data_IF_561890821943
#
_entry.id   IF_561890821943
#
_cell.length_a   1.000
_cell.length_b   1.000
_cell.length_c   1.000
_cell.angle_alpha   90.00
_cell.angle_beta   90.00
_cell.angle_gamma   90.00
#
_symmetry.space_group_name_H-M   'P 1'
#
loop_
_entity.id
_entity.type
_entity.pdbx_description
1 polymer ?
#
# COMPACT_ATOMS: atom_id res chain seq x y z
N UNK A 1 24.57 -6.78 -20.93
CA UNK A 1 24.24 -5.45 -20.97
C UNK A 1 24.43 -4.39 -20.61
N UNK A 2 25.38 -3.74 -20.22
CA UNK A 2 25.69 -1.90 -19.32
C UNK A 2 23.84 -1.69 -19.53
N UNK A 3 23.45 -0.94 -18.87
CA UNK A 3 22.59 0.11 -19.29
C UNK A 3 22.82 1.28 -19.60
N UNK A 4 22.14 1.47 -20.97
CA UNK A 4 22.43 2.86 -21.21
C UNK A 4 22.32 3.94 -20.29
N UNK A 5 22.51 5.18 -20.02
CA UNK A 5 22.92 6.26 -19.12
C UNK A 5 21.43 6.63 -19.70
N UNK A 6 20.50 6.58 -20.87
CA UNK A 6 19.52 6.90 -21.85
C UNK A 6 18.37 6.74 -21.18
N UNK A 7 18.42 4.98 -20.92
CA UNK A 7 17.73 4.64 -20.40
C UNK A 7 16.99 4.90 -18.92
N UNK A 8 18.28 5.09 -17.90
CA UNK A 8 17.73 5.52 -16.84
C UNK A 8 16.91 7.14 -17.20
N UNK A 9 17.62 7.87 -17.33
CA UNK A 9 17.07 9.17 -17.53
C UNK A 9 15.97 9.20 -17.88
N UNK A 10 15.28 8.60 -19.02
CA UNK A 10 14.05 8.06 -19.89
C UNK A 10 13.02 7.56 -18.85
N UNK A 11 13.42 6.88 -18.18
CA UNK A 11 12.81 5.87 -17.07
C UNK A 11 12.09 7.06 -15.35
N UNK A 12 13.16 7.80 -15.04
CA UNK A 12 13.07 9.20 -14.05
C UNK A 12 12.25 10.12 -14.44
N UNK A 13 12.27 10.84 -16.27
CA UNK A 13 11.46 11.62 -16.63
C UNK A 13 10.20 11.11 -16.83
N UNK A 14 10.15 10.26 -17.03
CA UNK A 14 8.65 9.12 -17.24
C UNK A 14 8.02 9.22 -16.13
N UNK A 15 8.64 8.38 -15.34
CA UNK A 15 7.57 8.73 -13.60
C UNK A 15 7.67 10.10 -12.88
N UNK A 16 8.33 11.09 -13.25
CA UNK A 16 8.29 12.30 -12.86
C UNK A 16 6.94 13.21 -13.39
N UNK A 17 6.93 12.58 -15.24
CA UNK A 17 5.46 13.54 -15.53
C UNK A 17 4.64 12.55 -14.92
N UNK A 18 4.37 11.04 -14.38
CA UNK A 18 3.17 10.93 -14.41
C UNK A 18 2.90 11.16 -13.18
N UNK A 19 4.19 10.78 -12.52
CA UNK A 19 4.04 11.12 -10.63
C UNK A 19 3.21 12.44 -10.78
N UNK A 20 4.01 13.68 -11.79
CA UNK A 20 3.31 15.13 -11.39
C UNK A 20 2.04 15.06 -11.58
N UNK A 21 1.45 14.49 -12.84
CA UNK A 21 0.00 14.31 -13.63
C UNK A 21 -0.79 13.74 -12.65
N UNK A 22 -0.28 12.97 -11.76
CA UNK A 22 -1.48 12.10 -10.77
C UNK A 22 -1.65 13.29 -10.03
N UNK A 23 -0.49 14.08 -9.21
CA UNK A 23 -0.57 15.11 -8.00
C UNK A 23 -1.70 16.12 -9.05
N UNK A 24 -1.14 16.29 -9.97
CA UNK A 24 -2.17 17.68 -10.51
C UNK A 24 -3.77 17.05 -10.89
N UNK A 25 -3.85 15.86 -10.70
CA UNK A 25 -5.32 15.41 -10.73
C UNK A 25 -5.53 15.23 -9.38
N UNK A 26 -4.82 14.66 -8.38
CA UNK A 26 -5.88 14.57 -7.17
C UNK A 26 -5.76 15.95 -6.76
N UNK A 27 -4.96 17.13 -6.65
CA UNK A 27 -5.06 18.29 -6.68
C UNK A 27 -6.38 18.83 -7.24
N UNK A 28 -6.73 18.72 -8.17
CA UNK A 28 -7.93 19.19 -8.79
C UNK A 28 -9.29 18.12 -8.60
N UNK A 29 -9.40 16.94 -8.16
CA UNK A 29 -10.17 16.59 -7.56
C UNK A 29 -10.69 16.57 -5.81
N UNK A 30 -9.23 17.18 -5.54
CA UNK A 30 -9.45 17.67 -3.94
C UNK A 30 -9.96 19.01 -3.53
N UNK A 31 -9.33 20.09 -4.76
CA UNK A 31 -9.96 21.44 -4.84
C UNK A 31 -11.55 21.39 -4.87
N UNK A 32 -12.05 20.65 -6.00
CA UNK A 32 -13.42 20.49 -7.18
C UNK A 32 -14.37 20.10 -6.06
N UNK A 33 -13.89 18.72 -5.21
CA UNK A 33 -14.87 17.75 -4.72
C UNK A 33 -14.89 17.79 -3.01
N UNK A 34 -14.33 18.65 -3.13
CA UNK A 34 -13.97 17.93 -1.44
C UNK A 34 -13.47 19.27 -0.59
N UNK A 35 -13.55 20.25 -1.41
CA UNK A 35 -13.45 21.74 -0.85
C UNK A 35 -12.19 22.00 -0.48
N UNK A 36 -11.15 21.39 -1.02
CA UNK A 36 -9.63 21.20 -0.82
C UNK A 36 -9.09 20.70 0.59
N UNK A 37 -10.21 19.90 1.17
CA UNK A 37 -9.75 18.63 2.01
C UNK A 37 -9.34 17.64 1.58
N UNK A 38 -8.09 17.00 1.79
CA UNK A 38 -7.30 16.21 1.16
C UNK A 38 -7.69 14.93 2.00
N UNK A 39 -8.21 14.63 3.15
CA UNK A 39 -8.39 13.75 4.03
C UNK A 39 -9.53 13.02 2.78
N UNK A 40 -10.62 14.04 2.08
CA UNK A 40 -11.75 13.56 1.65
C UNK A 40 -11.11 12.33 0.53
N UNK A 41 -9.80 11.96 0.27
CA UNK A 41 -8.79 10.89 -0.59
C UNK A 41 -9.17 9.40 0.10
N UNK A 42 -9.16 9.38 1.51
CA UNK A 42 -9.64 8.45 2.16
C UNK A 42 -11.10 7.78 2.13
N UNK A 43 -11.78 8.53 1.89
CA UNK A 43 -13.68 8.10 1.42
C UNK A 43 -14.08 7.52 2.83
N UNK A 44 -14.02 8.74 3.50
CA UNK A 44 -14.35 8.29 5.26
C UNK A 44 -15.75 8.00 4.87
N UNK A 45 -16.39 7.12 5.63
CA UNK A 45 -17.90 7.39 5.55
C UNK A 45 -18.29 7.49 6.46
N UNK A 46 -19.89 8.35 6.07
CA UNK A 46 -20.81 8.55 7.98
C UNK A 46 -21.45 7.87 8.37
N UNK A 47 -21.63 6.48 7.87
CA UNK A 47 -22.64 5.09 8.69
C UNK A 47 -21.65 4.23 9.09
N UNK A 48 -20.77 4.17 8.92
CA UNK A 48 -19.88 3.03 9.38
C UNK A 48 -18.33 3.69 9.60
N UNK A 49 -18.51 5.17 9.53
CA UNK A 49 -17.37 6.35 9.93
C UNK A 49 -17.05 5.80 11.21
N UNK A 50 -15.81 5.83 11.32
CA UNK A 50 -14.85 5.28 12.73
C UNK A 50 -15.58 6.46 13.52
N UNK A 51 -16.68 6.63 14.48
CA UNK A 51 -16.10 7.24 15.10
C UNK A 51 -14.71 7.77 16.38
N UNK A 52 -13.86 7.44 15.96
CA UNK A 52 -12.34 7.34 16.23
C UNK A 52 -12.42 9.07 16.92
N UNK A 53 -12.61 8.67 18.35
CA UNK A 53 -12.73 9.89 19.33
C UNK A 53 -11.68 10.64 19.35
N UNK A 54 -10.67 10.38 18.55
CA UNK A 54 -9.03 10.78 18.47
C UNK A 54 -8.31 10.91 17.26
N UNK A 55 -9.08 11.03 16.14
CA UNK A 55 -8.46 11.21 14.95
C UNK A 55 -8.89 12.57 14.47
N UNK A 56 -7.71 13.51 14.06
CA UNK A 56 -8.11 14.82 13.48
C UNK A 56 -9.37 14.91 12.43
N UNK A 57 -10.14 16.05 12.69
CA UNK A 57 -11.74 16.17 11.74
C UNK A 57 -10.68 15.76 10.67
N UNK A 58 -11.69 15.08 9.27
CA UNK A 58 -11.48 14.48 8.61
C UNK A 58 -12.99 15.11 7.43
N UNK A 59 -13.04 14.76 6.38
CA UNK A 59 -13.58 15.29 5.17
C UNK A 59 -14.41 13.67 5.11
N UNK A 60 -15.86 13.66 5.80
CA UNK A 60 -16.48 13.08 6.05
C UNK A 60 -17.93 12.85 4.26
N UNK A 61 -17.93 11.12 4.17
CA UNK A 61 -19.23 11.07 3.10
C UNK A 61 -20.65 11.22 3.95
N UNK A 62 -21.77 11.49 3.88
CA UNK A 62 -22.74 11.44 4.36
C UNK A 62 -23.65 10.72 4.05
N UNK A 63 -23.97 9.29 4.33
CA UNK A 63 -24.82 8.79 4.40
C UNK A 63 -24.32 7.39 3.85
N UNK A 64 -22.80 7.28 3.44
CA UNK A 64 -21.68 6.39 2.48
C UNK A 64 -21.06 5.64 3.72
N UNK A 65 -21.19 4.26 3.45
CA UNK A 65 -20.25 3.40 4.67
C UNK A 65 -18.85 3.60 4.09
N UNK A 66 -18.39 4.73 3.32
CA UNK A 66 -16.87 4.92 3.40
C UNK A 66 -16.40 3.63 2.07
N UNK A 67 -14.93 3.63 2.10
CA UNK A 67 -14.28 2.60 1.68
C UNK A 67 -12.70 2.35 2.40
N UNK A 68 -12.14 1.37 1.65
CA UNK A 68 -10.83 0.35 3.02
C UNK A 68 -9.86 1.30 3.08
N UNK A 69 -9.82 2.95 1.97
CA UNK A 69 -8.87 3.74 3.03
C UNK A 69 -9.23 4.28 3.91
N UNK A 70 -10.23 4.79 4.74
CA UNK A 70 -10.59 4.91 5.95
C UNK A 70 -9.63 4.39 7.05
N UNK A 71 -10.10 2.57 6.88
CA UNK A 71 -8.88 1.84 7.73
C UNK A 71 -7.43 1.72 8.04
N UNK A 72 -7.06 1.77 6.37
CA UNK A 72 -5.55 2.22 6.21
C UNK A 72 -5.12 3.24 7.18
N UNK A 73 -6.03 4.54 6.91
CA UNK A 73 -5.52 5.65 7.27
C UNK A 73 -5.76 5.34 9.05
N UNK A 74 -6.74 5.13 9.25
CA UNK A 74 -6.93 4.57 10.93
C UNK A 74 -5.52 3.97 11.42
N UNK A 75 -4.96 3.03 11.21
CA UNK A 75 -3.86 2.04 11.33
C UNK A 75 -2.82 3.15 11.20
N UNK A 76 -2.29 3.89 10.21
CA UNK A 76 -1.44 4.61 9.93
C UNK A 76 -1.24 5.97 11.72
N UNK A 77 -2.25 5.95 11.88
CA UNK A 77 -2.84 6.97 13.27
C UNK A 77 -2.09 6.12 14.66
N UNK A 78 -2.66 4.98 14.56
CA UNK A 78 -2.36 4.01 15.66
C UNK A 78 -1.78 2.02 15.22
N UNK A 79 -0.58 2.68 14.68
CA UNK A 79 0.08 1.27 14.28
C UNK A 79 0.62 0.21 15.43
N UNK A 80 0.86 1.17 16.49
CA UNK A 80 0.99 0.24 17.72
C UNK A 80 0.43 -0.18 18.26
N UNK A 81 -0.90 -0.08 18.02
CA UNK A 81 -2.41 -0.10 19.21
C UNK A 81 -2.37 0.47 20.39
N UNK A 82 -1.68 1.56 20.49
CA UNK A 82 -1.51 2.44 21.52
C UNK A 82 -3.15 2.92 21.85
N UNK A 83 -3.93 3.23 21.22
CA UNK A 83 -5.26 3.30 21.50
C UNK A 83 -6.42 2.42 21.46
N UNK A 84 -7.46 2.63 21.05
CA UNK A 84 -9.00 1.59 21.15
C UNK A 84 -9.54 2.06 19.69
N UNK A 85 -8.64 2.90 19.04
CA UNK A 85 -8.71 3.06 17.42
C UNK A 85 -8.91 1.40 16.39
N UNK A 86 -8.75 0.64 16.97
CA UNK A 86 -8.77 -0.82 16.23
C UNK A 86 -10.48 -1.02 16.74
N UNK A 87 -10.75 -0.81 17.53
CA UNK A 87 -12.53 -1.35 17.57
C UNK A 87 -13.31 -0.81 16.44
N UNK A 88 -13.16 0.13 15.99
CA UNK A 88 -13.87 0.89 14.90
C UNK A 88 -13.21 0.24 13.28
N UNK A 89 -12.05 -0.29 13.76
CA UNK A 89 -11.79 -0.79 12.16
C UNK A 89 -12.46 -2.01 11.98
N UNK A 90 -13.16 -2.31 10.95
CA UNK A 90 -13.39 -3.78 10.52
C UNK A 90 -12.43 -4.67 9.90
N UNK A 91 -12.74 -5.71 10.49
CA UNK A 91 -12.03 -6.84 10.80
C UNK A 91 -10.27 -6.60 10.96
N UNK A 92 -10.45 -5.92 11.85
CA UNK A 92 -8.79 -5.17 12.55
C UNK A 92 -7.67 -5.89 12.16
N UNK A 93 -7.71 -7.25 12.80
CA UNK A 93 -6.65 -8.41 12.39
C UNK A 93 -5.82 -8.30 11.77
N UNK A 94 -6.71 -8.28 10.09
CA UNK A 94 -6.24 -8.35 8.74
C UNK A 94 -5.82 -6.91 8.84
N UNK A 95 -6.66 -6.22 8.56
CA UNK A 95 -5.49 -4.24 8.58
C UNK A 95 -4.49 -4.17 9.33
N UNK A 96 -4.00 -4.55 10.17
CA UNK A 96 -3.16 -4.53 11.10
C UNK A 96 -1.89 -5.22 10.80
N UNK A 97 -2.63 -6.39 9.69
CA UNK A 97 -1.33 -7.03 9.13
C UNK A 97 -0.92 -6.91 7.75
N UNK A 98 -1.66 -5.47 7.12
CA UNK A 98 -0.67 -5.07 6.57
C UNK A 98 -0.76 -3.60 6.13
N UNK A 99 0.24 -3.54 7.04
CA UNK A 99 0.69 -2.52 8.06
C UNK A 99 2.09 -1.43 7.53
N UNK A 100 2.28 -1.96 5.95
CA UNK A 100 3.97 -1.41 5.68
C UNK A 100 3.42 -0.57 4.84
N UNK A 101 2.19 0.14 4.42
CA UNK A 101 2.04 1.60 4.32
C UNK A 101 1.39 2.49 4.96
N UNK A 102 0.70 1.85 6.18
CA UNK A 102 0.07 2.38 7.38
C UNK A 102 1.55 2.97 8.04
N UNK A 103 2.58 1.93 8.43
CA UNK A 103 3.83 2.17 9.26
C UNK A 103 5.14 2.86 8.06
N UNK A 104 5.02 2.53 7.27
CA UNK A 104 5.95 3.93 6.11
C UNK A 104 5.47 5.44 6.44
N UNK A 105 4.27 5.41 6.34
CA UNK A 105 3.36 7.01 6.34
C UNK A 105 3.84 7.89 7.91
N UNK A 106 3.64 6.48 8.96
CA UNK A 106 3.50 7.07 10.31
C UNK A 106 5.44 7.18 10.66
N UNK A 107 6.06 6.72 10.03
CA UNK A 107 7.64 6.84 10.38
C UNK A 107 7.99 8.10 9.49
N UNK A 108 7.68 8.10 8.36
CA UNK A 108 7.24 9.38 7.42
C UNK A 108 7.20 11.43 8.31
N UNK A 109 6.30 10.98 9.17
CA UNK A 109 5.41 11.72 9.67
C UNK A 109 6.41 12.12 11.16
N UNK A 110 7.16 10.63 11.77
CA UNK A 110 7.54 11.00 12.81
C UNK A 110 6.76 10.50 13.95
N UNK A 111 5.68 9.94 13.57
CA UNK A 111 4.59 9.75 14.43
C UNK A 111 3.64 11.23 14.95
N UNK A 112 3.49 12.21 14.20
CA UNK A 112 2.60 13.39 14.67
C UNK A 112 1.30 13.51 13.71
N UNK A 113 0.75 13.21 14.77
CA UNK A 113 -0.71 12.63 14.06
C UNK A 113 -1.15 13.96 12.38
N UNK A 114 -1.11 15.32 12.60
CA UNK A 114 -1.36 16.13 12.31
C UNK A 114 -0.20 15.78 10.51
N UNK A 115 0.94 15.22 10.40
CA UNK A 115 1.33 15.32 9.51
C UNK A 115 0.87 13.68 8.61
N UNK A 116 0.39 12.52 9.37
CA UNK A 116 0.29 11.18 8.98
C UNK A 116 -0.57 11.30 7.45
N UNK A 117 -1.54 11.92 7.67
CA UNK A 117 -2.42 12.11 5.95
C UNK A 117 -1.53 12.36 5.07
N UNK A 118 -1.22 13.65 4.93
CA UNK A 118 0.01 14.04 3.83
C UNK A 118 1.21 13.09 3.78
N UNK A 119 1.47 12.14 4.82
CA UNK A 119 2.90 11.05 4.68
C UNK A 119 2.08 10.15 4.02
N UNK A 120 1.04 9.30 4.10
CA UNK A 120 0.73 8.64 3.71
C UNK A 120 0.27 8.66 2.14
N UNK A 121 -0.47 10.06 1.58
CA UNK A 121 -0.65 10.57 0.36
C UNK A 121 0.92 10.40 -0.52
N UNK A 122 1.70 11.13 0.46
CA UNK A 122 3.05 11.39 -0.43
C UNK A 122 4.31 9.37 -0.28
N UNK A 123 3.55 8.58 0.18
CA UNK A 123 4.24 7.11 -0.05
C UNK A 123 2.96 6.56 -0.68
N UNK A 124 1.76 6.64 -1.25
CA UNK A 124 1.46 6.41 -2.52
C UNK A 124 1.83 7.31 -3.41
N UNK A 125 2.29 8.33 -3.49
CA UNK A 125 3.03 9.05 -5.01
C UNK A 125 4.28 8.31 -5.30
N UNK A 126 4.83 7.91 -4.04
CA UNK A 126 5.90 7.92 -4.38
C UNK A 126 5.93 5.84 -4.64
N UNK A 127 5.15 5.52 -4.32
CA UNK A 127 5.09 4.01 -4.81
C UNK A 127 4.53 4.10 -6.16
N UNK A 128 3.72 4.75 -7.00
CA UNK A 128 3.34 5.30 -8.00
C UNK A 128 4.89 5.84 -9.07
N UNK A 129 5.41 6.13 -8.12
CA UNK A 129 7.13 6.83 -8.92
C UNK A 129 8.05 5.82 -9.13
N UNK A 130 8.14 4.98 -8.01
CA UNK A 130 9.14 4.19 -7.68
C UNK A 130 8.70 2.79 -8.87
N UNK A 131 7.26 2.54 -9.14
CA UNK A 131 6.28 1.31 -10.11
C UNK A 131 6.42 2.00 -11.57
N UNK A 132 6.55 3.46 -12.20
CA UNK A 132 6.67 3.42 -13.13
C UNK A 132 8.12 3.58 -13.72
N UNK A 133 9.01 3.80 -12.52
CA UNK A 133 10.36 3.54 -12.56
C UNK A 133 10.65 2.41 -12.74
N UNK A 134 10.65 1.10 -12.16
CA UNK A 134 11.03 0.16 -11.85
C UNK A 134 10.68 -0.74 -13.76
N UNK A 135 9.24 -0.38 -13.57
CA UNK A 135 8.45 -0.98 -15.32
C UNK A 135 8.70 -0.63 -16.21
N UNK A 136 9.67 0.71 -16.53
CA UNK A 136 10.55 1.65 -17.50
C UNK A 136 11.76 1.22 -17.46
N UNK A 137 12.32 0.95 -16.31
CA UNK A 137 13.59 -0.18 -16.60
C UNK A 137 13.47 -1.46 -16.61
N UNK A 138 12.44 -1.99 -16.18
CA UNK A 138 12.43 -3.32 -16.80
C UNK A 138 12.32 -3.59 -18.02
N UNK A 139 11.06 -2.72 -18.84
CA UNK A 139 11.09 -2.52 -20.32
C UNK A 139 12.45 -2.55 -21.32
N UNK A 140 13.17 -1.58 -20.58
CA UNK A 140 14.22 -1.28 -21.42
C UNK A 140 15.07 -2.03 -21.02
N UNK A 141 15.11 -3.41 -20.04
CA UNK A 141 15.76 -4.36 -20.24
C UNK A 141 15.38 -5.27 -21.35
N UNK A 142 14.37 -5.44 -21.69
CA UNK A 142 13.70 -6.41 -22.74
C UNK A 142 13.84 -5.82 -23.88
N UNK A 143 14.61 -4.48 -24.23
CA UNK A 143 14.64 -3.88 -25.37
C UNK A 143 12.77 -2.99 -25.84
N UNK A 144 12.33 -3.12 -25.07
CA UNK A 144 10.98 -1.93 -25.25
C UNK A 144 11.05 -0.73 -24.48
N UNK A 145 10.49 0.13 -25.46
CA UNK A 145 10.55 1.31 -24.73
C UNK A 145 9.99 2.31 -23.90
N UNK A 146 10.69 2.66 -22.86
CA UNK A 146 10.98 2.65 -21.56
C UNK A 146 9.69 3.67 -20.84
N UNK A 147 9.45 4.66 -21.86
CA UNK A 147 8.23 5.39 -21.49
C UNK A 147 7.26 4.75 -21.71
N UNK A 148 6.64 3.19 -21.99
CA UNK A 148 5.66 2.66 -22.04
C UNK A 148 5.53 1.98 -20.14
N UNK A 149 6.60 2.50 -19.43
CA UNK A 149 6.55 2.06 -17.88
C UNK A 149 5.56 3.28 -17.61
N UNK A 150 4.64 4.00 -18.18
CA UNK A 150 3.46 5.61 -17.89
C UNK A 150 2.29 4.15 -17.80
N UNK A 151 2.27 2.93 -18.78
CA UNK A 151 0.94 1.96 -18.51
C UNK A 151 1.07 1.68 -16.68
N UNK A 152 2.18 1.73 -16.02
CA UNK A 152 1.68 1.16 -14.75
C UNK A 152 0.51 1.89 -13.98
N UNK A 153 0.64 3.77 -14.43
CA UNK A 153 -0.52 4.40 -14.08
C UNK A 153 -2.04 3.74 -14.02
N UNK A 154 -2.04 3.15 -15.58
CA UNK A 154 -3.49 2.68 -15.93
C UNK A 154 -3.76 1.10 -15.36
N UNK A 155 -2.68 0.94 -14.38
CA UNK A 155 -3.18 -0.51 -14.01
C UNK A 155 -4.09 -0.51 -12.70
N UNK A 156 -5.39 -1.15 -12.59
CA UNK A 156 -6.06 -0.97 -11.88
C UNK A 156 -6.01 -0.49 -10.43
N UNK A 157 -4.97 -1.49 -9.56
CA UNK A 157 -4.39 -0.87 -8.11
C UNK A 157 -3.63 0.31 -8.32
N UNK A 158 -2.90 0.67 -9.11
CA UNK A 158 -2.39 2.15 -9.31
C UNK A 158 -3.97 2.98 -9.24
N UNK A 159 -4.57 3.28 -10.26
CA UNK A 159 -5.95 3.92 -9.95
C UNK A 159 -6.90 3.93 -8.63
N UNK A 160 -7.51 2.74 -8.26
CA UNK A 160 -7.73 2.65 -7.32
C UNK A 160 -7.30 3.05 -5.94
N UNK A 161 -5.41 2.89 -6.13
CA UNK A 161 -4.97 3.04 -4.96
C UNK A 161 -4.80 4.62 -4.67
N UNK A 162 -4.71 5.32 -5.87
CA UNK A 162 -4.66 6.67 -5.98
C UNK A 162 -5.88 7.59 -5.70
N UNK A 163 -7.24 6.76 -5.86
CA UNK A 163 -8.76 7.09 -5.94
C UNK A 163 -9.46 7.26 -4.50
N UNK A 164 -8.45 5.90 -3.60
CA UNK A 164 -9.25 5.63 -2.15
C UNK A 164 -8.38 5.35 -1.43
N UNK A 165 -6.50 5.88 -1.52
CA UNK A 165 -5.35 5.82 -0.75
C UNK A 165 -5.25 4.42 -0.33
N UNK A 166 -5.48 3.00 -1.15
CA UNK A 166 -5.08 1.60 -0.99
C UNK A 166 -3.69 1.51 -0.66
N UNK A 167 -3.51 0.52 -0.07
CA UNK A 167 -2.01 0.33 -0.25
C UNK A 167 -1.46 -0.98 -1.15
N UNK A 168 -2.56 -1.26 -2.01
CA UNK A 168 -2.46 -2.04 -2.96
C UNK A 168 -0.90 -1.45 -3.98
N UNK A 169 -1.16 -0.43 -4.49
CA UNK A 169 0.00 0.26 -4.92
C UNK A 169 1.46 -0.11 -4.78
N UNK A 170 2.13 -0.69 -3.58
CA UNK A 170 3.25 -0.85 -3.20
C UNK A 170 2.80 -2.24 -3.66
N UNK A 171 2.22 -2.91 -3.49
CA UNK A 171 2.29 -4.29 -4.06
C UNK A 171 2.54 -4.86 -5.18
N UNK A 172 2.15 -3.92 -6.16
CA UNK A 172 2.68 -4.29 -7.84
C UNK A 172 4.12 -3.22 -8.13
N UNK A 173 4.11 -2.43 -7.13
CA UNK A 173 5.69 -2.12 -7.37
C UNK A 173 6.89 -2.77 -6.93
N UNK A 174 6.52 -3.63 -5.80
CA UNK A 174 7.34 -4.14 -5.35
C UNK A 174 7.46 -5.36 -6.26
N UNK A 175 6.33 -5.90 -6.67
CA UNK A 175 6.72 -7.03 -8.15
C UNK A 175 7.49 -6.33 -9.25
N UNK A 176 6.97 -5.54 -9.37
CA UNK A 176 7.97 -4.94 -10.36
C UNK A 176 9.74 -5.01 -10.36
N UNK A 177 9.89 -4.30 -8.83
CA UNK A 177 11.24 -4.10 -8.54
C UNK A 177 11.54 -5.66 -8.32
N UNK A 178 11.10 -6.44 -7.75
CA UNK A 178 11.48 -8.39 -7.57
C UNK A 178 11.88 -8.44 -9.47
N UNK A 179 10.74 -8.08 -10.32
CA UNK A 179 11.22 -8.67 -11.86
C UNK A 179 12.46 -8.06 -12.20
N UNK A 180 12.50 -6.70 -12.11
CA UNK A 180 13.67 -6.28 -12.38
C UNK A 180 15.27 -6.30 -11.98
N UNK A 181 14.93 -6.81 -10.12
CA UNK A 181 16.37 -7.30 -9.98
C UNK A 181 16.72 -8.43 -9.92
N UNK A 182 15.74 -9.29 -10.16
CA UNK A 182 15.61 -10.69 -10.78
C UNK A 182 16.80 -11.33 -11.70
N UNK A 183 17.80 -12.37 -10.94
CA UNK A 183 19.28 -12.70 -12.06
C UNK A 183 19.12 -14.12 -11.31
N UNK A 184 18.27 -14.48 -11.18
CA UNK A 184 18.37 -16.20 -10.82
C UNK A 184 18.78 -16.54 -9.70
N UNK A 185 18.99 -15.36 -8.01
CA UNK A 185 19.34 -15.61 -7.00
C UNK A 185 18.69 -14.38 -6.42
N UNK A 186 18.59 -15.14 -4.57
CA UNK A 186 17.88 -14.61 -4.34
C UNK A 186 18.93 -13.54 -3.38
N UNK A 187 19.04 -12.32 -4.27
CA UNK A 187 19.81 -11.23 -2.95
C UNK A 187 19.03 -10.76 -2.30
N UNK A 188 20.18 -9.75 -1.29
CA UNK A 188 18.96 -9.06 -0.11
C UNK A 188 18.03 -8.20 -0.74
N UNK A 189 17.72 -7.63 -1.66
CA UNK A 189 17.56 -6.57 -1.98
C UNK A 189 15.97 -7.28 -2.36
N UNK A 190 15.95 -8.63 -2.95
CA UNK A 190 15.05 -9.57 -3.41
C UNK A 190 14.65 -9.77 -1.96
N UNK A 191 14.94 -10.26 -1.12
CA UNK A 191 14.66 -11.01 -0.13
C UNK A 191 14.09 -10.26 0.94
N UNK A 192 14.47 -8.81 0.68
CA UNK A 192 13.55 -7.58 1.73
C UNK A 192 12.69 -7.48 1.18
N UNK A 193 12.07 -7.04 -0.54
CA UNK A 193 11.34 -7.04 -1.33
C UNK A 193 9.82 -7.87 -0.85
N UNK A 194 10.36 -9.26 -1.05
CA UNK A 194 9.82 -10.52 -0.97
C UNK A 194 9.23 -10.28 0.42
N UNK A 195 9.72 -9.70 1.60
CA UNK A 195 9.70 -9.97 2.82
C UNK A 195 8.38 -9.14 3.25
N UNK A 196 8.37 -7.95 2.37
CA UNK A 196 7.78 -6.96 2.64
C UNK A 196 6.34 -7.12 1.35
N UNK A 197 6.23 -7.93 0.61
CA UNK A 197 5.14 -7.45 0.14
C UNK A 197 4.00 -8.39 0.90
N UNK A 198 4.09 -9.42 1.60
CA UNK A 198 3.02 -10.31 2.39
C UNK A 198 2.35 -8.96 3.59
N UNK A 199 3.21 -7.65 4.11
CA UNK A 199 2.54 -6.63 5.23
C UNK A 199 2.08 -5.75 4.03
N UNK A 200 2.07 -5.49 2.88
CA UNK A 200 1.02 -5.14 1.91
C UNK A 200 -0.13 -5.58 1.94
N UNK A 201 -0.26 -6.90 1.77
CA UNK A 201 -1.19 -7.73 1.47
C UNK A 201 -1.16 -9.45 1.26
N UNK A 202 -2.39 -10.02 1.67
CA UNK A 202 -1.99 -11.50 1.83
C UNK A 202 -1.41 -11.69 0.46
N UNK A 203 -2.22 -11.30 -0.22
CA UNK A 203 -1.71 -11.58 -1.67
C UNK A 203 -0.24 -11.68 -1.82
N UNK A 204 0.38 -11.03 -1.82
CA UNK A 204 1.51 -10.51 -1.24
C UNK A 204 2.77 -12.08 -0.98
N UNK A 205 2.09 -13.02 -0.26
CA UNK A 205 2.62 -14.43 -0.19
C UNK A 205 2.81 -15.32 -1.63
N UNK A 206 1.84 -14.59 -2.83
CA UNK A 206 1.80 -15.54 -3.60
C UNK A 206 3.55 -15.30 -4.71
N UNK A 207 3.93 -13.88 -4.38
CA UNK A 207 5.15 -13.28 -4.68
C UNK A 207 6.16 -14.78 -4.28
N UNK A 208 5.98 -14.37 -2.91
CA UNK A 208 7.02 -15.46 -2.41
C UNK A 208 7.48 -16.55 -2.68
N UNK A 209 6.05 -17.50 -2.84
CA UNK A 209 5.48 -18.42 -3.47
C UNK A 209 6.72 -18.80 -4.82
N UNK A 210 6.11 -17.34 -5.66
CA UNK A 210 6.50 -18.21 -6.62
C UNK A 210 7.96 -17.75 -7.03
N UNK A 211 8.74 -17.03 -6.14
CA UNK A 211 10.01 -16.72 -6.05
C UNK A 211 11.08 -18.27 -5.57
N UNK A 212 10.56 -18.51 -4.58
CA UNK A 212 10.58 -20.04 -4.03
C UNK A 212 10.31 -21.29 -4.70
N UNK A 213 9.38 -21.64 -5.43
CA UNK A 213 9.13 -22.08 -6.95
C UNK A 213 9.92 -22.22 -7.97
N UNK A 214 10.49 -20.71 -8.34
CA UNK A 214 11.53 -20.56 -9.57
C UNK A 214 13.14 -20.98 -9.35
N UNK A 215 13.28 -20.71 -7.79
CA UNK A 215 14.33 -20.99 -7.38
C UNK A 215 14.73 -22.35 -7.31
N UNK A 216 13.62 -23.35 -6.61
CA UNK A 216 13.58 -24.45 -6.43
C UNK A 216 13.55 -25.43 -7.68
N UNK A 217 12.43 -25.86 -8.65
CA UNK A 217 12.37 -25.81 -10.01
C UNK A 217 13.12 -25.47 -11.23
N UNK A 218 13.52 -24.50 -11.05
CA UNK A 218 14.78 -23.88 -11.94
C UNK A 218 15.89 -23.45 -12.12
N UNK A 219 16.31 -23.73 -10.73
CA UNK A 219 17.64 -23.59 -10.18
C UNK A 219 18.02 -24.48 -9.82
N UNK A 220 17.44 -25.15 -9.15
CA UNK A 220 17.45 -26.44 -7.79
C UNK A 220 18.21 -25.93 -6.50
N UNK A 221 18.11 -24.21 -6.04
CA UNK A 221 19.10 -23.83 -5.14
C UNK A 221 17.97 -23.92 -3.96
N UNK A 222 17.85 -25.25 -2.97
CA UNK A 222 17.11 -25.61 -1.95
C UNK A 222 17.35 -25.03 -1.14
N UNK A 223 18.35 -24.26 -0.95
CA UNK A 223 18.78 -23.11 0.70
C UNK A 223 18.10 -21.64 0.08
N UNK A 224 18.62 -21.30 -1.34
CA UNK A 224 17.70 -20.01 -1.39
C UNK A 224 16.05 -20.08 -1.83
N UNK A 225 15.38 -21.52 -2.09
CA UNK A 225 14.26 -21.44 -1.88
C UNK A 225 13.80 -21.49 -0.36
N UNK A 226 14.04 -22.22 0.76
CA UNK A 226 14.28 -22.05 1.84
C UNK A 226 14.39 -20.61 2.42
N UNK A 227 15.25 -19.85 2.53
CA UNK A 227 15.28 -18.54 2.77
C UNK A 227 14.21 -17.97 1.76
N UNK A 228 13.62 -18.09 0.91
CA UNK A 228 12.42 -17.25 0.41
C UNK A 228 11.34 -17.80 0.78
N UNK A 229 11.20 -18.74 1.23
CA UNK A 229 9.67 -18.94 2.29
C UNK A 229 9.69 -18.72 3.87
N UNK A 230 11.12 -18.40 4.48
CA UNK A 230 11.08 -17.42 5.83
C UNK A 230 10.32 -16.46 5.81
N UNK A 231 10.71 -15.54 4.57
CA UNK A 231 10.40 -14.28 4.31
C UNK A 231 8.69 -13.49 4.32
N UNK A 232 8.17 -15.20 5.05
CA UNK A 232 6.41 -14.65 4.92
C UNK A 232 6.49 -15.30 6.31
N UNK A 233 7.54 -15.15 7.37
CA UNK A 233 7.78 -15.57 8.80
C UNK A 233 7.17 -13.83 9.88
N UNK A 234 7.40 -12.74 9.09
CA UNK A 234 7.37 -11.28 9.85
C UNK A 234 6.16 -11.23 9.82
N UNK A 235 5.22 -11.57 9.26
CA UNK A 235 3.82 -11.28 8.18
C UNK A 235 2.73 -11.93 9.45
N UNK A 236 3.48 -13.55 9.84
CA UNK A 236 2.58 -14.37 10.55
C UNK A 236 2.81 -14.05 11.58
N UNK A 237 3.82 -13.28 12.10
CA UNK A 237 4.46 -13.38 13.81
C UNK A 237 3.68 -12.16 14.18
N UNK A 238 3.28 -10.69 13.55
CA UNK A 238 1.97 -10.29 13.45
C UNK A 238 0.81 -10.54 14.11
N UNK A 239 0.50 -11.88 13.61
CA UNK A 239 -1.04 -11.97 13.59
C UNK A 239 -1.57 -12.37 15.02
N UNK A 240 -0.79 -13.08 15.86
CA UNK A 240 -1.39 -13.70 16.93
C UNK A 240 -1.77 -13.14 18.31
N UNK A 241 -0.86 -12.39 19.04
CA UNK A 241 -0.87 -11.88 20.37
C UNK A 241 -1.35 -10.48 20.79
N UNK A 242 -1.97 -9.67 19.58
CA UNK A 242 -1.86 -7.89 20.03
C UNK A 242 -3.61 -7.72 19.99
N UNK A 243 -4.45 -8.32 19.59
CA UNK A 243 -5.81 -7.82 19.27
C UNK A 243 -6.84 -9.02 19.94
N UNK A 244 -7.72 -8.15 21.47
CA UNK A 244 -8.66 -9.06 21.78
C UNK A 244 -9.44 -9.13 20.54
N UNK A 245 -10.63 -10.34 21.32
CA UNK A 245 -11.25 -10.61 20.02
C UNK A 245 -12.45 -9.96 19.93
N UNK A 246 -12.79 -8.98 18.17
CA UNK A 246 -13.57 -8.35 17.88
C UNK A 246 -14.91 -8.44 18.32
N UNK A 247 -15.69 -7.66 19.15
CA UNK A 247 -16.68 -7.86 19.02
C UNK A 247 -17.95 -7.53 17.56
N UNK A 248 -18.75 -9.40 17.50
CA UNK A 248 -18.92 -8.96 15.88
C UNK A 248 -20.62 -8.12 16.11
N UNK A 249 -19.68 -7.64 15.46
CA UNK A 249 -21.30 -6.53 14.78
C UNK A 249 -22.57 -7.15 14.05
N UNK A 250 -23.75 -7.01 15.60
CA UNK A 250 -24.70 -7.80 15.15
C UNK A 250 -25.50 -6.85 13.81
N UNK A 251 -25.81 -7.72 12.55
CA UNK A 251 -25.88 -7.18 11.40
C UNK A 251 -27.68 -7.01 11.37
N UNK A 252 -27.86 -7.74 12.04
CA UNK A 252 -29.21 -7.58 12.41
C UNK A 252 -30.27 -6.87 13.78
N UNK A 253 -29.28 -5.87 13.89
CA UNK A 253 -29.86 -4.90 14.66
C UNK A 253 -30.47 -3.81 14.19
N UNK A 254 -31.98 -3.39 14.27
CA UNK A 254 -32.46 -1.92 13.25
C UNK A 254 -31.66 -0.95 14.11
N UNK A 255 -31.89 0.44 12.79
CA UNK A 255 -31.36 1.96 12.98
C UNK A 255 -32.33 2.54 13.70
N UNK A 256 -31.43 2.19 15.37
CA UNK A 256 -32.58 2.75 16.59
C UNK A 256 -32.53 2.46 17.67
N UNK A 257 -31.32 2.97 18.62
CA UNK A 257 -31.41 3.38 19.68
C UNK A 257 -29.83 3.39 20.80
N UNK A 258 -29.21 4.55 20.39
CA UNK A 258 -28.08 4.75 21.13
C UNK A 258 -28.62 5.81 22.02
N UNK A 259 -29.32 5.40 23.52
CA UNK A 259 -29.86 5.94 24.28
C UNK A 259 -28.94 7.12 25.09
N UNK A 260 -29.17 8.50 25.05
CA UNK A 260 -28.80 8.85 25.93
C UNK A 260 -27.18 9.39 26.51
#
# INVERSE_FOLDING_TARGET
MPFAESSYRQALLTACIVTLAAIAGLWTTVQANYGGDWTGLFCIGGRYGVKMQTLPNAYNFPGSRGYDGQFYRAVAHDPFLQTQNWVAIDRAELRYRRILVPLAAWLLAGGQSTLIDGAYIAIVLSCLFFGVAGLSLWLARHGLPPAAGALFLLLPASLISLDRMLPDIALITILVWVLFLWKDRLTFPIALLLTLAPLVRDIGVLLTAAAALTLLFHHRRFTAAFLSVLTILPASLISLDRLPPSPIPDLHSPPGRWSS
#
